data_IF_642929023434
#
_entry.id   IF_642929023434
#
_cell.length_a   1.000
_cell.length_b   1.000
_cell.length_c   1.000
_cell.angle_alpha   90.00
_cell.angle_beta   90.00
_cell.angle_gamma   90.00
#
_symmetry.space_group_name_H-M   'P 1'
#
loop_
_entity.id
_entity.type
_entity.pdbx_description
1 polymer ?
#
# COMPACT_ATOMS: atom_id res chain seq x y z
N UNK A 1 15.25 63.04 -14.74
CA UNK A 1 14.06 62.37 -13.93
C UNK A 1 12.57 62.91 -14.80
N UNK A 2 12.84 61.56 -16.19
CA UNK A 2 12.47 60.27 -15.89
C UNK A 2 10.73 60.39 -15.67
N UNK A 3 10.17 59.97 -17.18
CA UNK A 3 8.68 60.37 -16.91
C UNK A 3 8.57 58.78 -18.01
N UNK A 4 9.30 58.08 -18.30
CA UNK A 4 9.40 56.73 -19.16
C UNK A 4 8.68 55.58 -18.82
N UNK A 5 7.82 55.68 -17.47
CA UNK A 5 7.46 53.80 -16.65
C UNK A 5 5.98 53.74 -16.64
N UNK A 6 5.23 54.69 -17.46
CA UNK A 6 3.83 54.75 -17.29
C UNK A 6 3.28 54.18 -18.24
N UNK A 7 3.51 53.19 -19.59
CA UNK A 7 2.84 52.84 -20.51
C UNK A 7 3.43 50.85 -20.19
N UNK A 8 4.97 50.65 -19.28
CA UNK A 8 5.18 49.26 -19.79
C UNK A 8 4.60 48.41 -18.40
N UNK A 9 3.73 49.12 -17.77
CA UNK A 9 3.20 48.55 -16.82
C UNK A 9 1.62 47.74 -16.85
N UNK A 10 0.89 48.50 -17.61
CA UNK A 10 -0.53 48.36 -18.38
C UNK A 10 -0.40 47.17 -19.52
N UNK A 11 0.79 47.55 -20.30
CA UNK A 11 1.41 46.76 -21.11
C UNK A 11 1.31 45.56 -20.66
N UNK A 12 2.69 45.06 -19.93
CA UNK A 12 2.23 44.12 -19.52
C UNK A 12 1.02 43.06 -18.44
N UNK A 13 0.57 43.93 -17.78
CA UNK A 13 -1.13 43.28 -17.58
C UNK A 13 -1.81 42.76 -18.50
N UNK A 14 -1.81 43.47 -19.71
CA UNK A 14 -2.57 43.15 -20.94
C UNK A 14 -1.91 41.91 -21.43
N UNK A 15 -0.98 41.69 -21.86
CA UNK A 15 -0.01 40.57 -21.98
C UNK A 15 0.14 39.63 -21.71
N UNK A 16 -0.35 39.67 -19.96
CA UNK A 16 -0.43 38.29 -18.84
C UNK A 16 -1.80 37.87 -18.99
N UNK A 17 -3.20 39.08 -18.53
CA UNK A 17 -4.52 38.56 -19.27
C UNK A 17 -4.74 38.29 -20.52
N UNK A 18 -4.11 38.32 -21.60
CA UNK A 18 -4.08 37.88 -23.08
C UNK A 18 -3.28 36.23 -22.65
N UNK A 19 -2.34 35.97 -22.52
CA UNK A 19 -2.05 35.08 -22.10
C UNK A 19 -2.96 34.09 -21.24
N UNK A 20 -3.74 34.99 -20.36
CA UNK A 20 -4.27 33.89 -19.33
C UNK A 20 -6.15 32.94 -20.23
N UNK A 21 -6.05 34.38 -21.06
CA UNK A 21 -7.24 34.17 -22.24
C UNK A 21 -6.84 32.71 -22.89
N UNK A 22 -5.72 33.08 -23.94
CA UNK A 22 -5.36 32.51 -24.82
C UNK A 22 -5.38 30.95 -24.21
N UNK A 23 -4.63 30.85 -22.82
CA UNK A 23 -4.65 29.41 -22.37
C UNK A 23 -6.06 28.35 -22.15
N UNK A 24 -6.05 27.98 -23.45
CA UNK A 24 -7.31 26.67 -23.39
C UNK A 24 -6.51 25.60 -22.47
N UNK A 25 -7.12 25.62 -21.56
CA UNK A 25 -7.12 24.39 -20.66
C UNK A 25 -7.82 23.57 -21.17
N UNK A 26 -7.86 22.09 -22.11
CA UNK A 26 -7.96 20.97 -22.86
C UNK A 26 -8.56 20.30 -21.37
N UNK A 27 -9.24 19.91 -20.46
CA UNK A 27 -9.41 19.14 -19.61
C UNK A 27 -10.03 17.97 -20.32
N UNK A 28 -8.29 17.22 -20.10
CA UNK A 28 -8.47 15.57 -21.62
C UNK A 28 -9.30 14.53 -19.96
N UNK A 29 -10.82 13.87 -19.90
CA UNK A 29 -11.41 12.91 -19.00
C UNK A 29 -10.44 12.13 -19.54
N UNK A 30 -9.49 10.96 -18.75
CA UNK A 30 -8.70 10.20 -19.08
C UNK A 30 -9.56 8.69 -18.89
N UNK A 31 -9.50 8.19 -19.95
CA UNK A 31 -10.47 6.59 -19.66
C UNK A 31 -9.33 5.87 -18.50
N UNK A 32 -10.04 5.37 -16.91
CA UNK A 32 -9.32 4.73 -16.17
C UNK A 32 -9.46 3.54 -15.98
N UNK A 33 -10.66 2.88 -17.01
CA UNK A 33 -11.52 1.82 -16.32
C UNK A 33 -10.31 0.81 -16.79
N UNK A 34 -10.34 -0.75 -16.09
CA UNK A 34 -9.31 -1.53 -16.30
C UNK A 34 -10.08 -3.11 -16.84
N UNK A 35 -9.83 -3.52 -17.90
CA UNK A 35 -10.41 -4.23 -18.63
C UNK A 35 -8.99 -5.01 -19.11
N UNK A 36 -9.20 -6.41 -18.89
CA UNK A 36 -8.18 -7.37 -19.62
C UNK A 36 -8.32 -7.63 -21.09
N UNK A 37 -7.33 -7.46 -21.68
CA UNK A 37 -7.32 -7.62 -23.34
C UNK A 37 -6.88 -9.17 -23.41
N UNK A 38 -7.48 -10.05 -23.94
CA UNK A 38 -6.57 -11.36 -24.27
C UNK A 38 -6.10 -10.85 -25.67
N UNK A 39 -4.68 -11.71 -25.35
CA UNK A 39 -3.74 -11.75 -26.79
C UNK A 39 -2.98 -10.51 -26.77
N UNK A 40 -2.86 -9.71 -25.52
CA UNK A 40 -2.04 -8.49 -25.04
C UNK A 40 -1.22 -8.89 -24.28
N UNK A 41 -0.49 -8.21 -23.89
CA UNK A 41 0.18 -8.21 -22.50
C UNK A 41 -0.45 -6.93 -21.30
N UNK A 42 -0.77 -7.65 -20.56
CA UNK A 42 -1.77 -6.82 -19.66
C UNK A 42 -0.89 -6.52 -18.46
N UNK A 43 -0.90 -5.25 -18.24
CA UNK A 43 0.16 -4.80 -17.34
C UNK A 43 -0.97 -3.87 -15.64
N UNK A 44 -0.05 -5.11 -14.60
CA UNK A 44 -1.05 -4.32 -13.48
C UNK A 44 -0.24 -3.79 -13.02
N UNK A 45 -1.30 -2.10 -12.67
CA UNK A 45 -0.49 -1.18 -11.98
C UNK A 45 -1.32 -1.14 -10.58
N UNK A 46 -0.20 -1.82 -9.25
CA UNK A 46 -0.26 -1.79 -8.04
C UNK A 46 -0.47 -0.90 -7.07
N UNK A 47 -0.43 0.27 -6.81
CA UNK A 47 -0.13 1.06 -6.10
C UNK A 47 -0.30 0.33 -4.72
N UNK A 48 0.64 0.92 -3.74
CA UNK A 48 1.22 0.60 -2.37
C UNK A 48 1.78 1.49 -1.90
N UNK A 49 1.92 1.53 -0.66
CA UNK A 49 3.26 1.99 0.67
C UNK A 49 3.65 1.23 1.22
N UNK A 50 4.94 0.97 1.48
CA UNK A 50 5.48 0.43 2.45
C UNK A 50 5.47 1.01 3.45
N UNK A 51 5.28 0.74 4.70
CA UNK A 51 5.01 1.62 6.07
C UNK A 51 5.77 1.01 7.14
N UNK A 52 7.24 1.11 7.40
CA UNK A 52 8.12 0.06 8.15
C UNK A 52 7.76 0.26 9.81
N UNK A 53 7.15 -0.70 10.58
CA UNK A 53 6.61 -0.12 11.67
C UNK A 53 8.27 -0.15 12.43
N UNK A 54 8.64 1.02 12.32
CA UNK A 54 9.85 1.66 13.24
C UNK A 54 11.35 0.51 12.61
N UNK A 55 12.14 1.87 12.04
CA UNK A 55 13.27 1.35 11.54
C UNK A 55 14.54 2.25 11.51
N UNK A 56 14.18 3.51 10.46
CA UNK A 56 15.14 4.53 11.02
C UNK A 56 14.55 5.20 11.89
N UNK A 57 13.04 5.56 12.49
CA UNK A 57 12.47 6.31 13.06
C UNK A 57 11.85 4.99 14.17
N UNK A 58 10.93 5.70 14.68
CA UNK A 58 10.05 5.43 15.61
C UNK A 58 8.99 5.11 15.33
N UNK A 59 8.29 4.06 15.26
CA UNK A 59 6.69 4.21 14.64
C UNK A 59 6.03 5.03 14.68
N UNK A 60 5.65 5.85 15.85
CA UNK A 60 5.16 7.39 16.29
C UNK A 60 6.09 8.34 15.53
N UNK A 61 7.21 8.60 15.43
CA UNK A 61 7.96 9.34 14.43
C UNK A 61 7.65 9.21 12.95
N UNK A 62 7.77 7.81 12.80
CA UNK A 62 6.62 7.41 11.49
C UNK A 62 5.12 8.07 10.98
N UNK A 63 4.50 7.79 12.02
CA UNK A 63 3.06 8.28 12.36
C UNK A 63 2.54 9.70 12.02
N UNK A 64 3.20 10.44 12.90
CA UNK A 64 2.44 12.03 12.66
C UNK A 64 3.86 12.77 11.70
N UNK A 65 4.96 12.24 11.26
CA UNK A 65 5.91 12.74 10.54
C UNK A 65 6.71 13.43 11.29
N UNK A 66 7.00 13.49 12.33
CA UNK A 66 8.42 13.96 13.34
C UNK A 66 9.97 13.69 12.91
N UNK A 67 10.21 14.32 13.55
CA UNK A 67 12.21 14.39 13.01
C UNK A 67 12.50 13.32 11.41
N UNK A 68 12.02 14.22 10.33
CA UNK A 68 12.22 14.28 8.72
C UNK A 68 13.62 14.29 8.50
N UNK A 69 14.10 15.14 9.45
CA UNK A 69 16.16 15.26 9.18
C UNK A 69 16.34 13.71 9.01
N UNK A 70 15.85 12.67 9.65
CA UNK A 70 16.67 11.44 9.58
C UNK A 70 15.73 11.01 7.98
N UNK A 71 14.66 10.83 8.06
CA UNK A 71 13.87 10.13 6.82
C UNK A 71 12.39 11.11 6.74
N UNK A 72 12.47 11.35 5.52
CA UNK A 72 11.29 12.62 5.40
C UNK A 72 10.14 11.06 5.09
N UNK A 73 8.95 11.04 6.01
CA UNK A 73 8.05 9.87 5.89
C UNK A 73 6.98 10.37 7.01
N UNK A 74 6.00 9.93 6.79
CA UNK A 74 4.27 10.73 7.54
C UNK A 74 3.28 9.91 7.07
N UNK A 75 2.99 8.88 7.96
CA UNK A 75 2.12 7.89 7.43
C UNK A 75 0.84 8.63 7.62
N UNK A 76 0.33 9.38 8.81
CA UNK A 76 -0.88 10.05 8.41
C UNK A 76 -1.00 10.61 7.70
N UNK A 77 -0.19 11.82 7.22
CA UNK A 77 -0.32 12.27 5.57
C UNK A 77 -0.52 11.54 4.00
N UNK A 78 -0.05 10.05 4.11
CA UNK A 78 -0.59 9.09 2.84
C UNK A 78 -2.01 8.50 3.19
N UNK A 79 -2.39 8.32 4.59
CA UNK A 79 -4.04 7.60 4.74
C UNK A 79 -4.92 9.13 4.30
N UNK A 80 -3.96 10.20 4.80
CA UNK A 80 -5.04 11.37 5.16
C UNK A 80 -4.87 11.96 3.29
N UNK A 81 -3.93 11.62 2.23
CA UNK A 81 -3.83 12.06 0.83
C UNK A 81 -4.75 10.64 -0.23
N UNK A 82 -4.94 9.36 0.81
CA UNK A 82 -5.23 8.51 -0.11
C UNK A 82 -6.82 7.85 -0.10
N UNK A 83 -7.48 9.12 0.71
CA UNK A 83 -8.61 8.41 0.88
C UNK A 83 -9.17 9.81 -0.15
N UNK A 84 -9.22 10.97 -0.47
CA UNK A 84 -9.55 12.20 -1.13
C UNK A 84 -9.03 11.50 -2.57
N UNK A 85 -7.78 10.79 -3.18
CA UNK A 85 -7.86 10.24 -4.08
C UNK A 85 -7.97 9.25 -4.71
N UNK A 86 -8.54 8.09 -3.65
CA UNK A 86 -9.36 7.08 -4.29
C UNK A 86 -10.75 7.53 -4.31
N UNK A 87 -11.38 9.10 -4.03
CA UNK A 87 -13.04 9.26 -3.93
C UNK A 87 -12.67 10.02 -5.52
N UNK A 88 -11.95 10.60 -5.69
CA UNK A 88 -11.93 11.60 -6.93
C UNK A 88 -11.85 10.42 -8.33
N UNK A 89 -11.56 9.01 -8.25
CA UNK A 89 -12.06 7.99 -9.54
C UNK A 89 -12.11 6.83 -8.82
N UNK A 90 -13.10 6.32 -9.17
CA UNK A 90 -13.92 4.91 -8.54
C UNK A 90 -12.91 3.88 -9.06
N UNK A 91 -12.49 4.02 -10.45
CA UNK A 91 -11.36 3.31 -10.66
C UNK A 91 -9.71 3.01 -10.37
N UNK A 92 -9.80 3.99 -9.67
CA UNK A 92 -8.43 3.69 -8.87
C UNK A 92 -8.25 2.81 -7.50
N UNK A 93 -7.18 2.09 -7.63
CA UNK A 93 -6.79 1.20 -6.80
C UNK A 93 -5.92 1.30 -5.79
N UNK A 94 -5.86 0.34 -4.12
CA UNK A 94 -4.82 0.99 -3.58
C UNK A 94 -4.59 -0.08 -2.56
N UNK A 95 -3.35 -0.78 -2.28
CA UNK A 95 -3.41 -1.89 -1.36
C UNK A 95 -2.58 -1.42 -0.49
N UNK A 96 -3.37 -1.45 1.00
CA UNK A 96 -2.26 -1.66 2.24
C UNK A 96 -2.56 -2.87 3.12
N UNK A 97 -1.30 -2.44 3.54
CA UNK A 97 -0.56 -3.76 4.49
C UNK A 97 -0.18 -3.36 5.94
N UNK A 98 0.49 -2.84 6.47
CA UNK A 98 0.52 -2.93 8.30
C UNK A 98 -0.40 -2.30 8.91
N UNK A 99 -0.90 -2.64 9.79
CA UNK A 99 -2.31 -2.58 10.81
C UNK A 99 -1.84 -1.94 12.69
N UNK A 100 -0.46 -2.82 12.78
CA UNK A 100 -0.17 -2.77 14.14
C UNK A 100 -0.96 -1.84 15.54
N UNK A 101 -0.75 -2.73 16.70
CA UNK A 101 -1.25 -2.52 17.97
C UNK A 101 -0.49 -3.07 18.74
N UNK A 102 -0.54 -2.45 20.05
CA UNK A 102 -0.11 -2.83 21.42
C UNK A 102 0.23 -1.57 21.91
N UNK A 103 -0.51 -1.36 23.51
CA UNK A 103 -0.26 0.24 24.50
C UNK A 103 0.30 0.99 24.54
N UNK A 104 1.59 1.37 23.91
CA UNK A 104 2.00 2.37 23.29
C UNK A 104 2.46 3.07 22.17
N UNK A 105 1.99 2.06 21.54
CA UNK A 105 2.23 2.14 19.69
C UNK A 105 1.51 1.12 19.13
N UNK A 106 0.65 2.40 18.26
CA UNK A 106 -0.81 1.95 17.20
C UNK A 106 0.41 1.99 16.05
N UNK A 107 0.07 0.99 14.95
CA UNK A 107 0.44 1.39 13.23
C UNK A 107 -0.97 1.84 12.71
N UNK A 108 -0.31 1.71 11.57
CA UNK A 108 -0.76 3.37 10.88
C UNK A 108 -2.47 3.09 10.91
N UNK A 109 -2.99 2.34 10.41
CA UNK A 109 -3.98 1.93 9.70
C UNK A 109 -5.06 2.07 10.70
N UNK A 110 -5.11 1.19 11.75
CA UNK A 110 -6.01 1.03 13.55
C UNK A 110 -5.98 2.44 13.86
N UNK A 111 -4.46 2.99 14.29
CA UNK A 111 -4.54 4.38 14.68
C UNK A 111 -5.20 5.63 14.28
N UNK A 112 -5.29 5.54 12.53
CA UNK A 112 -5.68 6.39 12.03
C UNK A 112 -7.28 6.36 12.39
N UNK A 113 -7.41 5.54 11.88
CA UNK A 113 -8.78 4.69 11.91
C UNK A 113 -10.14 5.09 13.12
N UNK A 114 -9.10 4.89 14.01
CA UNK A 114 -9.59 5.46 15.32
C UNK A 114 -9.88 6.91 15.65
N UNK A 115 -9.21 7.84 15.29
CA UNK A 115 -9.09 9.05 14.99
C UNK A 115 -10.00 10.00 14.18
N UNK A 116 -10.37 8.68 13.22
CA UNK A 116 -11.48 9.42 11.92
C UNK A 116 -12.85 10.14 12.92
N UNK A 117 -13.46 10.66 11.61
CA UNK A 117 -14.93 11.08 12.08
C UNK A 117 -15.81 10.07 11.34
N UNK A 118 -16.91 9.52 11.94
CA UNK A 118 -17.56 8.72 11.45
C UNK A 118 -18.15 8.60 9.88
N UNK A 119 -17.84 9.92 9.34
CA UNK A 119 -18.01 10.02 8.06
C UNK A 119 -16.71 9.52 7.17
N UNK A 120 -15.98 9.98 7.72
CA UNK A 120 -14.20 9.56 7.23
C UNK A 120 -14.54 7.86 7.32
N UNK A 121 -15.07 7.00 8.39
CA UNK A 121 -14.85 5.94 8.67
C UNK A 121 -16.02 5.17 7.24
N UNK A 122 -17.18 5.81 7.87
CA UNK A 122 -18.26 5.02 6.73
C UNK A 122 -17.68 5.17 5.54
N UNK A 123 -17.05 6.69 4.71
CA UNK A 123 -16.97 6.52 3.24
C UNK A 123 -15.59 5.17 3.17
N UNK A 124 -14.64 5.23 4.41
CA UNK A 124 -13.21 4.23 4.09
C UNK A 124 -14.48 2.74 3.83
N UNK A 125 -14.70 2.40 4.69
CA UNK A 125 -16.28 1.19 4.57
C UNK A 125 -16.97 1.30 3.46
N UNK A 126 -17.16 2.15 2.46
CA UNK A 126 -17.84 1.98 1.44
C UNK A 126 -16.07 1.61 -0.04
N UNK A 127 -15.61 2.41 0.17
CA UNK A 127 -14.10 1.91 -0.60
C UNK A 127 -13.58 0.64 -0.34
N UNK A 128 -13.49 -0.04 0.78
CA UNK A 128 -13.47 -1.19 0.70
C UNK A 128 -14.30 -1.91 0.03
N UNK A 129 -15.83 -2.09 0.55
CA UNK A 129 -16.59 -2.39 -0.14
C UNK A 129 -16.85 -2.61 -1.58
N UNK A 130 -16.11 -1.92 -2.55
CA UNK A 130 -15.92 -1.20 -3.67
C UNK A 130 -15.04 -2.15 -4.15
N UNK A 131 -14.00 -2.28 -3.82
CA UNK A 131 -12.51 -3.15 -3.79
C UNK A 131 -11.29 -2.12 -4.16
N UNK A 132 -11.96 -0.61 -4.40
CA UNK A 132 -10.91 0.01 -4.33
C UNK A 132 -9.42 0.54 -3.40
N UNK A 133 -9.90 0.33 -2.20
CA UNK A 133 -8.94 -0.06 -0.72
C UNK A 133 -9.35 -1.53 -0.61
N UNK A 134 -8.28 -1.91 -0.87
CA UNK A 134 -7.59 -3.63 -0.35
C UNK A 134 -6.92 -4.02 0.65
N UNK A 135 -7.20 -4.73 1.74
CA UNK A 135 -6.15 -4.89 2.93
C UNK A 135 -5.25 -6.37 2.54
N UNK A 136 -4.55 -6.36 2.17
CA UNK A 136 -3.16 -7.76 1.82
C UNK A 136 -2.59 -7.87 3.00
N UNK A 137 -1.94 -9.16 3.37
CA UNK A 137 -1.23 -9.72 4.18
C UNK A 137 -2.57 -9.50 5.84
N UNK A 138 -2.72 -8.03 5.73
CA UNK A 138 -3.35 -7.74 6.99
C UNK A 138 -2.69 -8.34 8.40
N UNK A 139 -1.56 -8.67 8.62
CA UNK A 139 -0.66 -8.25 10.06
C UNK A 139 -0.86 -7.14 10.54
N UNK A 140 -0.46 -7.29 11.79
CA UNK A 140 0.10 -6.10 12.58
C UNK A 140 1.22 -5.32 11.69
N UNK A 141 2.30 -5.92 11.76
CA UNK A 141 3.10 -5.90 10.23
C UNK A 141 3.79 -6.54 9.21
N UNK A 142 4.21 -6.69 8.54
CA UNK A 142 5.12 -7.20 7.92
C UNK A 142 6.49 -8.24 8.54
N UNK A 143 5.95 -8.89 9.39
CA UNK A 143 7.13 -9.65 10.17
C UNK A 143 8.47 -10.21 9.51
N UNK A 144 9.55 -10.21 10.30
CA UNK A 144 10.47 -10.94 9.83
C UNK A 144 10.50 -12.65 9.85
N UNK A 145 11.00 -13.32 9.01
CA UNK A 145 10.82 -14.66 8.78
C UNK A 145 12.19 -15.47 9.15
N UNK A 146 12.92 -14.91 9.62
CA UNK A 146 14.46 -15.51 10.03
C UNK A 146 14.19 -15.69 12.04
N UNK A 147 14.12 -14.73 12.21
CA UNK A 147 14.48 -14.58 13.83
C UNK A 147 12.76 -14.82 14.88
N UNK A 148 11.73 -14.85 13.77
CA UNK A 148 10.58 -15.21 14.54
C UNK A 148 10.13 -16.21 15.03
N UNK A 149 9.58 -16.70 16.32
CA UNK A 149 8.69 -17.91 16.51
C UNK A 149 7.60 -17.92 15.83
N UNK A 150 6.91 -19.21 15.40
CA UNK A 150 5.58 -19.08 14.97
C UNK A 150 4.67 -18.70 15.49
N UNK A 151 4.38 -19.06 16.72
CA UNK A 151 3.45 -18.36 17.59
C UNK A 151 3.33 -16.98 17.34
N UNK A 152 4.43 -16.41 17.90
CA UNK A 152 4.44 -14.65 17.49
C UNK A 152 3.77 -14.26 16.12
N UNK A 153 3.77 -15.30 15.11
CA UNK A 153 3.62 -14.70 13.45
C UNK A 153 2.67 -14.96 13.68
N UNK A 154 1.43 -16.11 14.48
CA UNK A 154 0.51 -16.52 14.06
C UNK A 154 -0.30 -15.04 15.17
N UNK A 155 0.13 -14.91 16.59
CA UNK A 155 -0.69 -13.86 17.26
C UNK A 155 -0.89 -12.37 16.78
N UNK A 156 0.46 -11.63 16.01
CA UNK A 156 0.54 -10.84 15.73
C UNK A 156 -0.54 -10.71 14.23
N UNK A 157 -0.13 -12.01 13.46
CA UNK A 157 -1.77 -11.92 11.80
C UNK A 157 -2.67 -12.03 12.44
N UNK A 158 -3.10 -12.25 13.62
CA UNK A 158 -4.60 -13.32 13.87
C UNK A 158 -4.88 -11.34 14.16
N UNK A 159 -4.18 -10.73 15.31
CA UNK A 159 -4.74 -9.46 15.78
C UNK A 159 -5.22 -8.68 14.87
N UNK A 160 -4.55 -8.68 13.95
CA UNK A 160 -4.52 -7.89 12.77
C UNK A 160 -6.22 -8.47 11.59
N UNK A 161 -5.85 -9.34 11.38
CA UNK A 161 -7.14 -10.05 10.97
C UNK A 161 -8.87 -9.62 11.08
N UNK A 162 -8.34 -10.46 12.86
CA UNK A 162 -9.53 -9.94 13.93
C UNK A 162 -10.28 -8.05 13.55
N UNK A 163 -8.99 -7.28 13.75
CA UNK A 163 -9.62 -5.83 13.14
C UNK A 163 -10.40 -5.28 11.93
N UNK A 164 -9.48 -5.92 11.21
CA UNK A 164 -9.93 -6.05 9.43
C UNK A 164 -11.80 -6.81 9.52
N UNK A 165 -11.87 -8.40 10.02
CA UNK A 165 -13.51 -8.58 10.16
C UNK A 165 -13.70 -8.08 10.92
N UNK A 166 -13.56 -7.68 11.77
CA UNK A 166 -15.11 -6.93 12.83
C UNK A 166 -15.02 -5.58 12.41
N UNK A 167 -14.19 -4.90 11.86
CA UNK A 167 -14.75 -3.70 11.23
C UNK A 167 -15.16 -3.65 9.79
N UNK A 168 -14.65 -4.17 8.88
CA UNK A 168 -14.86 -4.24 7.28
C UNK A 168 -15.44 -5.99 6.89
N UNK A 169 -15.89 -6.99 7.82
CA UNK A 169 -15.77 -8.25 7.53
C UNK A 169 -15.41 -8.75 6.65
N UNK A 170 -14.24 -8.58 6.29
CA UNK A 170 -13.28 -8.99 5.32
C UNK A 170 -12.40 -9.82 5.99
N UNK A 171 -11.54 -11.03 5.21
CA UNK A 171 -10.56 -11.58 5.67
C UNK A 171 -9.64 -11.48 4.24
N UNK A 172 -8.53 -10.66 4.39
CA UNK A 172 -7.20 -10.48 3.67
C UNK A 172 -7.05 -12.30 2.95
N UNK A 173 -6.65 -12.32 1.57
CA UNK A 173 -6.89 -13.78 0.84
C UNK A 173 -5.34 -13.79 0.04
N UNK A 174 -4.07 -12.17 0.06
CA UNK A 174 -2.74 -12.44 -0.34
C UNK A 174 -2.18 -11.87 0.48
N UNK A 175 -0.84 -12.79 0.97
CA UNK A 175 0.15 -12.37 1.79
C UNK A 175 1.30 -11.36 0.73
N UNK A 176 1.84 -10.52 1.80
CA UNK A 176 2.94 -9.24 1.36
C UNK A 176 3.88 -9.34 2.09
N UNK A 177 4.90 -9.70 1.49
CA UNK A 177 6.22 -10.18 2.14
C UNK A 177 7.55 -9.35 1.69
N UNK A 178 7.25 -8.25 0.65
CA UNK A 178 8.07 -7.69 -0.01
C UNK A 178 9.18 -7.47 0.24
N UNK A 179 9.72 -7.38 1.85
CA UNK A 179 11.20 -6.91 2.63
C UNK A 179 11.20 -7.94 3.49
N UNK A 180 11.09 -8.88 3.67
CA UNK A 180 11.74 -9.68 4.76
C UNK A 180 12.86 -10.14 4.35
N UNK A 181 14.13 -10.16 4.80
CA UNK A 181 15.44 -10.42 4.14
C UNK A 181 15.47 -12.25 4.10
N UNK A 182 14.80 -12.54 3.08
CA UNK A 182 14.72 -14.05 2.88
C UNK A 182 13.39 -14.58 3.41
N UNK A 183 12.98 -16.10 3.14
CA UNK A 183 11.50 -16.57 3.01
C UNK A 183 11.69 -17.85 3.86
N UNK A 184 11.15 -17.73 4.77
CA UNK A 184 10.85 -19.71 5.63
C UNK A 184 9.92 -20.31 4.88
N UNK A 185 9.79 -21.99 4.95
CA UNK A 185 9.01 -22.79 4.71
C UNK A 185 7.97 -22.29 5.72
N UNK A 186 7.69 -21.71 6.69
CA UNK A 186 6.45 -21.94 7.51
C UNK A 186 6.04 -20.77 7.08
N UNK A 187 6.34 -19.98 6.59
CA UNK A 187 5.44 -18.55 6.13
C UNK A 187 4.91 -19.12 4.63
N UNK A 188 5.29 -20.03 4.22
CA UNK A 188 4.64 -20.19 2.94
C UNK A 188 3.25 -21.44 3.07
N UNK A 189 3.71 -22.24 4.14
CA UNK A 189 2.26 -23.29 4.69
C UNK A 189 1.60 -22.53 5.57
N UNK A 190 2.11 -22.65 6.56
CA UNK A 190 1.51 -21.99 7.55
C UNK A 190 0.58 -20.18 7.84
N UNK A 191 1.46 -19.23 7.78
CA UNK A 191 0.93 -18.29 7.15
C UNK A 191 0.71 -17.51 5.86
N UNK A 192 0.59 -18.41 4.81
CA UNK A 192 0.31 -18.84 3.40
C UNK A 192 -1.07 -19.04 3.57
N UNK A 193 -0.81 -20.52 3.54
CA UNK A 193 -2.19 -21.64 2.77
C UNK A 193 -3.25 -21.17 3.98
N UNK A 194 -2.81 -22.55 5.23
CA UNK A 194 -3.37 -22.23 6.78
C UNK A 194 -4.37 -21.05 7.07
N UNK A 195 -3.29 -19.98 6.88
CA UNK A 195 -4.43 -18.43 6.97
C UNK A 195 -5.49 -18.13 6.00
N UNK A 196 -5.44 -19.06 5.04
CA UNK A 196 -6.34 -19.19 3.71
C UNK A 196 -6.01 -18.16 2.66
N UNK A 197 -4.54 -17.87 2.47
CA UNK A 197 -4.59 -16.67 1.04
C UNK A 197 -3.76 -18.10 0.17
N UNK A 198 -4.57 -17.20 -0.94
CA UNK A 198 -4.22 -17.82 -2.27
C UNK A 198 -2.89 -17.14 -3.25
N UNK A 199 -2.48 -16.41 -2.22
CA UNK A 199 -0.96 -15.99 -2.78
C UNK A 199 0.03 -15.59 -2.04
N UNK A 200 1.48 -15.69 -2.25
CA UNK A 200 2.02 -14.53 -1.56
C UNK A 200 3.02 -14.38 -2.60
N UNK A 201 3.12 -12.75 -2.04
CA UNK A 201 4.10 -11.74 -3.49
C UNK A 201 5.26 -11.30 -2.45
N UNK A 202 6.47 -11.82 -2.59
CA UNK A 202 8.05 -11.09 -2.16
C UNK A 202 9.29 -10.69 -3.16
N UNK A 203 9.91 -9.91 -2.73
CA UNK A 203 10.59 -9.00 -3.72
C UNK A 203 12.10 -9.80 -3.51
N UNK A 204 12.67 -10.15 -1.84
CA UNK A 204 14.09 -10.63 -2.06
C UNK A 204 14.08 -12.19 -1.86
N UNK A 205 14.81 -12.37 -2.86
CA UNK A 205 15.25 -13.74 -3.02
C UNK A 205 17.55 -13.69 -3.25
N UNK A 206 17.98 -15.00 -3.29
CA UNK A 206 19.05 -14.92 -3.52
C UNK A 206 19.73 -14.23 -4.65
N UNK A 207 20.27 -14.09 -5.13
CA UNK A 207 20.81 -12.80 -6.59
C UNK A 207 21.18 -13.64 -7.61
N UNK A 208 21.84 -14.82 -7.26
CA UNK A 208 21.90 -15.98 -8.18
C UNK A 208 20.36 -16.68 -8.59
N UNK A 209 19.78 -16.93 -7.79
CA UNK A 209 18.46 -17.83 -7.38
C UNK A 209 17.33 -16.82 -8.59
N UNK A 210 17.38 -15.37 -7.99
CA UNK A 210 16.82 -14.58 -9.00
C UNK A 210 17.04 -14.45 -10.68
N UNK A 211 18.42 -14.23 -11.09
CA UNK A 211 19.03 -14.84 -12.19
C UNK A 211 18.28 -16.12 -12.80
N UNK A 212 18.67 -16.90 -12.08
CA UNK A 212 18.52 -18.21 -12.76
C UNK A 212 17.03 -18.63 -12.93
N UNK A 213 16.38 -17.62 -12.09
CA UNK A 213 14.40 -17.59 -12.46
C UNK A 213 14.39 -17.01 -13.71
N UNK A 214 14.84 -15.45 -13.82
CA UNK A 214 14.73 -14.83 -14.65
C UNK A 214 14.84 -15.56 -15.84
N UNK A 215 15.64 -16.23 -16.38
CA UNK A 215 16.21 -16.97 -17.14
C UNK A 215 15.66 -18.40 -17.80
N UNK A 216 15.05 -18.98 -16.41
CA UNK A 216 13.84 -20.36 -16.70
C UNK A 216 12.35 -20.33 -16.57
N UNK A 217 12.26 -19.02 -16.59
CA UNK A 217 10.64 -18.45 -16.01
C UNK A 217 9.87 -19.15 -14.81
N UNK A 218 10.97 -19.41 -13.47
CA UNK A 218 10.05 -19.58 -12.71
C UNK A 218 10.36 -18.80 -11.36
N UNK A 219 10.02 -17.36 -11.72
CA UNK A 219 9.78 -16.16 -10.23
C UNK A 219 8.59 -16.48 -10.00
N UNK A 220 7.73 -17.17 -10.93
CA UNK A 220 6.00 -17.76 -10.13
C UNK A 220 6.12 -18.58 -9.86
N UNK A 221 5.45 -19.56 -8.80
CA UNK A 221 5.70 -20.96 -8.32
C UNK A 221 4.97 -21.33 -7.38
N UNK A 222 4.42 -22.72 -7.48
CA UNK A 222 3.25 -23.23 -6.60
C UNK A 222 4.40 -23.87 -5.26
N UNK A 223 4.27 -22.79 -4.34
CA UNK A 223 4.83 -23.46 -3.17
C UNK A 223 4.85 -24.04 -2.05
N UNK A 224 5.75 -25.22 -1.96
CA UNK A 224 5.02 -26.61 -1.13
C UNK A 224 5.59 -26.33 0.03
N UNK A 225 5.51 -25.58 1.31
CA UNK A 225 6.23 -24.93 2.09
C UNK A 225 6.59 -26.23 3.53
N UNK A 226 5.46 -27.12 3.32
CA UNK A 226 5.20 -28.52 4.37
C UNK A 226 5.86 -29.42 3.74
N UNK A 227 6.66 -30.61 4.19
CA UNK A 227 6.94 -31.79 3.62
C UNK A 227 5.68 -32.56 4.24
N UNK A 228 5.13 -32.50 5.48
CA UNK A 228 3.87 -33.28 5.77
C UNK A 228 2.65 -33.01 5.27
N UNK A 229 2.26 -31.57 4.72
CA UNK A 229 1.17 -31.54 3.86
C UNK A 229 1.14 -31.39 2.49
N UNK A 230 2.55 -31.36 1.90
CA UNK A 230 2.62 -31.49 0.32
C UNK A 230 1.60 -30.30 0.07
N UNK A 231 0.86 -30.81 -0.83
CA UNK A 231 -0.18 -30.68 -1.98
C UNK A 231 -1.77 -30.47 -0.73
N UNK A 232 -1.44 -30.85 -0.24
CA UNK A 232 -3.04 -30.19 0.76
C UNK A 232 -3.14 -29.44 1.78
N UNK A 233 -1.77 -28.67 1.52
CA UNK A 233 -1.81 -27.61 1.94
C UNK A 233 -1.32 -26.31 1.24
N UNK A 234 -1.73 -26.38 -0.19
CA UNK A 234 -2.24 -25.22 -1.08
C UNK A 234 -3.87 -25.23 -1.79
#
# INVERSE_FOLDING_TARGET
>A
MDSGGSLIFPLFLLFLFWCIISSESQFISYNTTSTIVPGKLNVHLVAHTHDDVGWLKTVDQYYVGSNNSIQGACVQNVLDSLIPALLADKNRKFIYVEQARLYTIFAFFQRWWRAQSEVVQKTVKQLVNSGQLEFINGGMCMHDEAATHYIDMIDQTTLGHRFIKDEFGITPRIGWQIDPFGHSAVQAYLLGAEVGFDSLFFARIDYQDRAKRKDEKSLEVVWQGSKTFGSSAQ
#
